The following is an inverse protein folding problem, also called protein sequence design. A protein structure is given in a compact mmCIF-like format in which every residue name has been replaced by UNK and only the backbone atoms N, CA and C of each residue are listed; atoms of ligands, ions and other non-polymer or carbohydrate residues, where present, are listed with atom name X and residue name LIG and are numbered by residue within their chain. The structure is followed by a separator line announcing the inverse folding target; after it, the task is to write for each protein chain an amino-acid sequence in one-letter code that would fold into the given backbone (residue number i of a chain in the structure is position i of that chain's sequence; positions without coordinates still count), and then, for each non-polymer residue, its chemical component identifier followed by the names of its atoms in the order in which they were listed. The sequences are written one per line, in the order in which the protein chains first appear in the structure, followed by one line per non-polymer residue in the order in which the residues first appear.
data_IF_184038563486
#
_entry.id   IF_184038563486
#
_cell.length_a   1.000
_cell.length_b   1.000
_cell.length_c   1.000
_cell.angle_alpha   90.00
_cell.angle_beta   90.00
_cell.angle_gamma   90.00
#
_symmetry.space_group_name_H-M   'P 1'
#
loop_
_entity.id
_entity.type
_entity.pdbx_description
1 polymer ?
#
# COMPACT_ATOMS: atom_id res chain seq x y z
N UNK A 1 1.93 -7.78 16.79
CA UNK A 1 2.21 -7.26 15.43
C UNK A 1 3.15 -7.34 14.23
N UNK A 2 4.23 -8.60 14.76
CA UNK A 2 5.03 -9.15 14.02
C UNK A 2 4.51 -9.73 13.39
N UNK A 3 3.40 -10.59 13.46
CA UNK A 3 2.80 -11.49 12.76
C UNK A 3 1.61 -11.39 11.96
N UNK A 4 1.29 -10.15 12.20
CA UNK A 4 0.61 -9.29 11.25
C UNK A 4 1.31 -8.83 10.14
N UNK A 5 2.48 -8.24 10.53
CA UNK A 5 3.23 -7.98 9.34
C UNK A 5 3.84 -9.46 8.50
N UNK A 6 4.37 -10.19 9.20
CA UNK A 6 4.50 -11.34 8.22
C UNK A 6 3.55 -11.96 7.58
N UNK A 7 2.46 -11.70 7.89
CA UNK A 7 1.46 -12.22 6.77
C UNK A 7 1.12 -11.50 5.72
N UNK A 8 1.30 -10.04 6.10
CA UNK A 8 1.17 -9.05 4.62
C UNK A 8 2.01 -8.90 4.08
N UNK A 9 3.39 -9.26 4.73
CA UNK A 9 4.70 -8.90 3.58
C UNK A 9 3.98 -10.25 2.95
N UNK A 10 3.88 -11.44 2.86
CA UNK A 10 3.89 -12.87 2.32
C UNK A 10 2.91 -12.74 1.14
N UNK A 11 1.77 -11.57 1.42
CA UNK A 11 0.69 -11.47 0.32
C UNK A 11 1.27 -10.45 -0.70
N UNK A 12 2.00 -9.75 -0.26
CA UNK A 12 2.54 -8.41 -0.95
C UNK A 12 3.48 -9.42 -1.60
N UNK A 13 4.44 -9.92 -1.43
CA UNK A 13 5.40 -10.52 -2.44
C UNK A 13 4.72 -11.87 -3.18
N UNK A 14 3.90 -12.58 -3.16
CA UNK A 14 2.97 -13.01 -3.78
C UNK A 14 2.43 -12.51 -5.04
N UNK A 15 1.73 -11.44 -4.09
CA UNK A 15 0.94 -10.76 -5.43
C UNK A 15 1.74 -9.82 -6.59
N UNK A 16 3.14 -9.44 -5.88
CA UNK A 16 4.07 -8.80 -7.02
C UNK A 16 4.87 -9.96 -7.37
N UNK A 17 5.42 -11.22 -7.15
CA UNK A 17 5.21 -12.01 -8.03
C UNK A 17 4.78 -12.51 -9.16
N UNK A 18 3.43 -12.53 -9.17
CA UNK A 18 2.55 -12.73 -10.04
C UNK A 18 2.07 -11.43 -11.29
N UNK A 19 2.75 -10.46 -10.70
CA UNK A 19 2.41 -9.39 -11.12
C UNK A 19 3.53 -8.16 -11.78
N UNK A 20 4.47 -8.28 -12.96
CA UNK A 20 5.18 -7.30 -13.62
C UNK A 20 4.57 -5.96 -13.73
N UNK A 21 3.41 -5.31 -13.94
CA UNK A 21 2.51 -4.34 -13.35
C UNK A 21 2.95 -3.89 -12.12
N UNK A 22 2.75 -4.91 -10.95
CA UNK A 22 2.81 -4.13 -9.52
C UNK A 22 4.18 -3.68 -9.09
N UNK A 23 5.12 -5.17 -9.64
CA UNK A 23 6.78 -4.15 -9.38
C UNK A 23 7.29 -3.26 -9.92
N UNK A 24 6.92 -2.89 -11.48
CA UNK A 24 7.28 -1.46 -12.15
C UNK A 24 6.48 -0.43 -11.13
N UNK A 25 5.42 -0.31 -10.96
CA UNK A 25 4.52 0.91 -10.15
C UNK A 25 4.90 0.55 -8.83
N UNK A 26 5.89 -0.09 -8.34
CA UNK A 26 5.93 0.00 -7.13
C UNK A 26 7.11 0.66 -6.56
N UNK A 27 8.27 0.44 -7.66
CA UNK A 27 9.89 0.24 -8.09
C UNK A 27 9.59 2.04 -8.61
N UNK A 28 8.88 2.53 -9.48
CA UNK A 28 8.64 3.86 -10.03
C UNK A 28 7.83 4.60 -8.68
N UNK A 29 7.45 4.05 -7.56
CA UNK A 29 6.90 5.13 -7.20
C UNK A 29 7.84 5.49 -6.27
N UNK A 30 9.07 4.84 -5.63
CA UNK A 30 10.31 5.59 -5.04
C UNK A 30 10.55 6.52 -5.64
N UNK A 31 11.23 6.75 -7.04
CA UNK A 31 11.89 8.28 -6.97
C UNK A 31 10.78 9.03 -7.17
N UNK A 32 9.36 8.79 -7.47
CA UNK A 32 9.06 9.97 -7.51
C UNK A 32 8.12 10.23 -6.17
N UNK A 33 8.45 9.72 -5.49
CA UNK A 33 8.17 10.04 -4.02
C UNK A 33 9.57 11.18 -3.25
N UNK A 34 10.85 10.53 -3.90
CA UNK A 34 12.33 11.30 -3.75
C UNK A 34 11.81 12.71 -4.56
N UNK A 35 11.31 12.80 -5.05
CA UNK A 35 10.94 13.90 -6.13
C UNK A 35 10.96 14.90 -5.60
N UNK A 36 9.23 14.35 -4.81
CA UNK A 36 8.16 15.16 -4.34
C UNK A 36 8.44 15.32 -3.28
N UNK A 37 9.64 14.84 -2.18
CA UNK A 37 10.07 15.21 -1.01
C UNK A 37 10.87 15.95 -1.08
N UNK A 38 11.79 16.18 -2.39
CA UNK A 38 12.84 17.10 -2.39
C UNK A 38 12.12 18.46 -2.48
N UNK A 39 11.15 18.28 -3.99
CA UNK A 39 10.59 19.26 -4.25
C UNK A 39 10.04 20.29 -3.14
N UNK A 40 9.26 19.87 -2.67
CA UNK A 40 8.77 20.49 -1.26
C UNK A 40 9.33 20.92 -0.31
N UNK A 41 10.55 20.39 0.17
CA UNK A 41 11.81 20.87 1.04
C UNK A 41 12.69 21.83 0.42
N UNK A 42 12.28 21.79 -0.80
CA UNK A 42 14.59 22.91 -1.51
C UNK A 42 13.53 23.92 -2.48
N UNK A 43 12.76 23.41 -3.49
CA UNK A 43 12.13 24.08 -4.52
C UNK A 43 10.82 25.35 -4.24
N UNK A 44 10.02 24.89 -4.18
CA UNK A 44 8.89 25.56 -3.38
C UNK A 44 8.17 25.37 -1.97
N UNK A 45 8.69 25.90 -0.78
CA UNK A 45 8.04 25.26 -0.07
C UNK A 45 6.85 26.31 0.58
N UNK A 46 5.61 25.00 0.32
CA UNK A 46 4.23 25.58 0.90
C UNK A 46 3.43 25.55 -0.43
N UNK A 47 3.78 24.68 -1.52
CA UNK A 47 2.98 24.76 -2.72
C UNK A 47 2.40 23.47 -2.64
N UNK A 48 1.62 22.54 -1.75
CA UNK A 48 1.68 21.43 -1.66
C UNK A 48 0.57 21.08 -3.07
N UNK A 49 -0.61 21.94 -3.29
CA UNK A 49 -1.00 21.52 -4.96
C UNK A 49 -0.24 21.19 -6.06
N UNK A 50 0.72 21.72 -6.37
CA UNK A 50 1.49 21.82 -7.52
C UNK A 50 2.20 20.75 -7.65
N UNK A 51 3.02 20.68 -6.45
CA UNK A 51 3.04 18.50 -6.19
C UNK A 51 2.76 17.62 -6.24
N UNK A 52 1.15 17.45 -5.79
CA UNK A 52 0.67 16.59 -5.87
C UNK A 52 -0.14 16.57 -6.87
N UNK A 53 -0.17 17.65 -7.88
CA UNK A 53 -0.84 17.20 -9.55
C UNK A 53 0.11 16.38 -10.23
N UNK A 54 1.46 17.05 -9.99
CA UNK A 54 3.13 16.30 -10.41
C UNK A 54 2.73 14.98 -10.20
N UNK A 55 2.83 15.32 -9.24
CA UNK A 55 3.09 13.46 -8.42
C UNK A 55 1.68 12.33 -9.06
N UNK A 56 0.31 13.06 -9.34
CA UNK A 56 -0.77 12.30 -9.86
C UNK A 56 -0.53 12.20 -11.25
N UNK A 57 -0.07 12.96 -11.96
CA UNK A 57 0.11 12.62 -13.08
C UNK A 57 1.29 12.07 -13.22
N UNK A 58 2.28 12.07 -12.68
CA UNK A 58 3.34 10.67 -12.44
C UNK A 58 3.53 9.54 -12.18
N UNK A 59 2.45 9.21 -11.56
CA UNK A 59 1.52 8.01 -10.98
C UNK A 59 0.89 7.22 -11.88
N UNK A 60 0.47 7.88 -12.31
CA UNK A 60 -0.76 7.71 -13.91
C UNK A 60 0.07 7.13 -15.02
N UNK A 61 1.23 7.76 -15.09
CA UNK A 61 2.21 7.72 -16.29
C UNK A 61 2.81 6.39 -15.67
N UNK A 62 3.03 6.27 -14.55
CA UNK A 62 3.78 4.77 -14.21
C UNK A 62 2.87 3.91 -14.42
N UNK A 63 1.76 4.11 -13.84
CA UNK A 63 0.87 3.07 -14.07
C UNK A 63 0.18 2.50 -15.51
N UNK A 64 0.05 3.39 -16.49
CA UNK A 64 0.14 3.31 -17.89
C UNK A 64 1.20 2.45 -18.62
N UNK A 65 2.66 3.22 -18.22
CA UNK A 65 3.70 2.61 -18.59
C UNK A 65 4.41 1.07 -18.06
N UNK A 66 3.77 0.74 -16.53
CA UNK A 66 3.81 0.02 -16.25
C UNK A 66 2.58 -1.11 -16.87
N UNK A 67 1.77 -1.01 -17.53
CA UNK A 67 0.88 -1.81 -18.05
C UNK A 67 1.90 -2.09 -19.90
N UNK A 68 2.05 -1.29 -20.25
CA UNK A 68 2.63 -1.21 -21.66
C UNK A 68 4.40 -2.12 -21.50
N UNK A 69 4.73 -2.15 -20.33
CA UNK A 69 6.07 -2.90 -20.03
C UNK A 69 5.72 -4.40 -19.87
N UNK A 70 4.46 -4.48 -18.78
CA UNK A 70 4.08 -5.71 -18.62
C UNK A 70 3.63 -6.73 -19.79
N UNK A 71 2.98 -6.46 -20.78
CA UNK A 71 2.74 -6.38 -22.37
C UNK A 71 3.90 -6.51 -23.13
N UNK A 72 5.15 -6.25 -22.83
CA UNK A 72 6.07 -6.25 -23.75
C UNK A 72 7.35 -7.78 -23.49
N UNK A 73 7.34 -8.70 -24.70
CA UNK A 73 7.42 -9.76 -24.60
C UNK A 73 8.93 -10.31 -23.98
N UNK A 74 10.00 -8.53 -23.95
CA UNK A 74 11.28 -9.13 -23.41
C UNK A 74 11.68 -8.08 -22.03
N UNK A 75 10.37 -6.83 -21.67
CA UNK A 75 10.54 -6.40 -20.06
C UNK A 75 9.33 -7.25 -19.40
N UNK A 76 8.53 -7.65 -20.15
CA UNK A 76 8.00 -8.54 -18.90
C UNK A 76 8.25 -9.72 -18.22
N UNK A 77 9.10 -10.35 -18.82
CA UNK A 77 9.82 -11.35 -18.22
C UNK A 77 11.21 -10.67 -16.90
N UNK A 78 11.46 -9.79 -17.55
CA UNK A 78 12.60 -9.51 -16.96
C UNK A 78 12.48 -8.88 -15.34
N UNK A 79 10.82 -8.09 -15.28
CA UNK A 79 10.43 -7.62 -14.32
C UNK A 79 9.07 -8.69 -13.14
N UNK A 80 9.40 -9.89 -13.87
CA UNK A 80 9.33 -11.29 -13.10
C UNK A 80 9.63 -11.50 -12.19
N UNK A 81 10.14 -11.47 -10.99
CA UNK A 81 11.43 -11.35 -9.94
C UNK A 81 10.82 -12.81 -9.18
N UNK A 82 11.29 -13.89 -9.32
CA UNK A 82 11.44 -14.84 -7.76
C UNK A 82 10.96 -13.74 -6.40
N UNK A 83 10.39 -15.23 -6.14
CA UNK A 83 9.56 -14.34 -4.65
C UNK A 83 10.97 -14.12 -3.55
N UNK A 84 11.95 -14.70 -3.24
CA UNK A 84 13.19 -14.45 -2.73
C UNK A 84 13.64 -13.45 -3.09
N UNK A 85 13.66 -13.15 -4.33
CA UNK A 85 14.53 -11.82 -4.89
C UNK A 85 13.44 -10.19 -4.68
N UNK A 86 12.41 -10.28 -4.48
CA UNK A 86 11.05 -9.71 -4.29
C UNK A 86 11.92 -9.47 -2.38
N UNK A 87 11.51 -10.57 -1.71
CA UNK A 87 11.49 -10.65 -0.64
C UNK A 87 13.08 -9.61 0.06
N UNK A 88 13.98 -10.21 -0.32
CA UNK A 88 15.28 -9.38 -0.05
C UNK A 88 15.12 -8.12 -0.49
N UNK A 89 14.73 -7.63 -1.66
CA UNK A 89 14.51 -6.33 -1.87
C UNK A 89 14.11 -5.34 -1.39
N UNK A 90 12.78 -5.90 -0.52
CA UNK A 90 11.64 -5.16 0.39
C UNK A 90 11.73 -5.14 1.86
N UNK A 91 13.03 -6.29 2.41
CA UNK A 91 13.72 -6.27 3.30
C UNK A 91 14.71 -4.83 2.90
N UNK A 92 15.48 -4.58 2.13
CA UNK A 92 16.90 -4.12 2.04
C UNK A 92 16.14 -2.41 1.78
N UNK A 93 15.43 -2.48 1.00
CA UNK A 93 13.59 -1.43 0.66
C UNK A 93 13.29 -0.62 2.40
N UNK A 94 12.91 -1.59 3.11
CA UNK A 94 12.64 -1.27 4.29
C UNK A 94 13.41 -0.40 5.04
N UNK A 95 14.40 -1.50 5.14
CA UNK A 95 15.62 -0.83 6.18
C UNK A 95 16.60 0.34 5.34
N UNK A 96 16.79 1.12 4.06
CA UNK A 96 17.00 2.15 3.61
C UNK A 96 16.26 3.45 3.96
N UNK A 97 14.60 3.09 3.88
CA UNK A 97 13.71 3.50 4.65
C UNK A 97 13.80 4.12 5.84
N UNK A 98 14.12 3.27 6.42
CA UNK A 98 13.91 3.64 7.94
C UNK A 98 14.96 4.13 8.10
N UNK A 99 16.32 4.53 7.77
CA UNK A 99 17.70 5.19 7.85
C UNK A 99 17.02 6.88 7.71
N UNK A 100 16.21 7.15 6.40
CA UNK A 100 15.91 7.87 5.25
C UNK A 100 15.17 8.65 6.47
N UNK A 101 15.14 10.23 6.48
CA UNK A 101 14.23 10.99 7.19
C UNK A 101 12.74 11.30 6.44
N UNK A 102 12.28 11.27 7.47
CA UNK A 102 10.25 10.59 7.52
C UNK A 102 9.93 11.76 6.02
N UNK A 103 10.45 13.16 5.76
CA UNK A 103 10.06 13.97 5.14
C UNK A 103 10.58 13.57 3.27
N UNK A 104 11.16 12.59 3.57
CA UNK A 104 12.09 12.36 1.93
C UNK A 104 11.66 11.16 1.62
N UNK A 105 10.68 10.34 2.05
CA UNK A 105 10.24 8.92 1.40
C UNK A 105 8.87 8.75 1.82
N UNK A 106 8.75 8.68 3.37
CA UNK A 106 7.83 8.38 3.94
C UNK A 106 6.29 9.31 3.97
N UNK A 107 6.45 10.28 4.00
CA UNK A 107 5.11 11.52 3.85
C UNK A 107 4.72 11.44 2.41
N UNK A 108 5.96 11.82 1.62
CA UNK A 108 5.63 11.83 -0.07
C UNK A 108 4.96 10.30 -0.48
N UNK A 109 5.78 9.31 -0.19
CA UNK A 109 4.67 8.27 -0.57
C UNK A 109 3.65 7.92 -0.27
N UNK A 110 3.11 8.24 1.24
CA UNK A 110 2.15 7.75 2.23
C UNK A 110 0.93 8.63 1.42
N UNK A 111 1.56 10.20 1.18
CA UNK A 111 0.59 10.72 0.71
C UNK A 111 -0.24 10.54 -0.94
N UNK A 112 0.49 10.22 -1.71
CA UNK A 112 0.68 9.52 -3.65
C UNK A 112 -0.19 8.23 -2.94
N UNK A 113 0.28 7.15 -2.39
CA UNK A 113 -1.01 6.18 -2.27
C UNK A 113 -2.35 6.74 -1.59
N UNK A 114 -2.26 7.37 -0.90
CA UNK A 114 -3.76 7.71 -0.30
C UNK A 114 -4.71 8.52 -1.60
N UNK A 115 -4.26 9.18 -2.21
CA UNK A 115 -4.91 9.04 -3.64
C UNK A 115 -4.91 8.07 -4.99
N UNK A 116 -4.04 7.12 -5.18
CA UNK A 116 -4.28 5.97 -5.48
C UNK A 116 -5.37 5.62 -4.87
N UNK A 117 -4.88 4.99 -3.43
CA UNK A 117 -6.48 4.56 -2.96
C UNK A 117 -7.95 4.83 -3.18
N UNK A 118 -8.04 5.95 -2.94
CA UNK A 118 -9.03 6.87 -3.23
C UNK A 118 -9.84 6.77 -4.65
N UNK A 119 -9.00 6.72 -5.09
CA UNK A 119 -8.52 6.37 -7.30
C UNK A 119 -9.51 5.01 -7.22
N UNK A 120 -8.51 4.33 -6.49
CA UNK A 120 -9.15 3.20 -7.01
C UNK A 120 -10.68 2.45 -6.19
N UNK A 121 -10.79 2.84 -5.19
CA UNK A 121 -11.92 3.08 -4.50
C UNK A 121 -13.41 3.47 -5.53
N UNK A 122 -13.21 4.75 -5.94
CA UNK A 122 -13.84 5.24 -6.69
C UNK A 122 -13.91 4.76 -8.06
N UNK A 123 -13.13 4.39 -8.85
CA UNK A 123 -13.35 3.15 -10.29
C UNK A 123 -13.80 1.98 -9.55
N UNK A 124 -13.76 1.45 -8.73
CA UNK A 124 -14.03 0.51 -8.27
C UNK A 124 -15.65 0.40 -8.44
N UNK A 125 -16.66 1.75 -7.22
CA UNK A 125 -17.66 2.03 -7.31
C UNK A 125 -18.25 2.28 -8.53
N UNK A 126 -17.75 3.12 -9.52
CA UNK A 126 -18.45 3.28 -10.99
C UNK A 126 -18.35 2.28 -11.81
N UNK A 127 -17.60 1.26 -11.63
CA UNK A 127 -17.27 -0.13 -12.44
C UNK A 127 -18.67 -0.96 -11.99
N UNK A 128 -18.91 -0.83 -10.32
CA UNK A 128 -19.96 -1.21 -10.27
C UNK A 128 -21.46 -0.89 -10.81
N UNK A 129 -21.55 0.26 -10.23
CA UNK A 129 -22.60 0.83 -10.94
C UNK A 129 -23.19 0.67 -12.74
N UNK A 130 -22.08 0.82 -13.32
CA UNK A 130 -21.84 0.68 -14.55
C UNK A 130 -22.15 -0.76 -15.43
N UNK A 131 -21.42 -1.55 -15.06
CA UNK A 131 -21.51 -3.12 -14.84
C UNK A 131 -22.84 -3.68 -14.30
N UNK A 132 -23.30 -3.22 -13.64
CA UNK A 132 -24.68 -3.76 -12.51
C UNK A 132 -24.40 -5.05 -12.71
N UNK A 133 -23.05 -6.09 -11.88
CA UNK A 133 -22.93 -7.63 -12.11
C UNK A 133 -23.99 -8.07 -10.79
N UNK A 134 -24.76 -8.99 -11.19
CA UNK A 134 -25.16 -9.92 -10.18
C UNK A 134 -24.17 -10.37 -9.16
N UNK A 135 -24.21 -9.87 -7.99
CA UNK A 135 -23.87 -9.98 -6.65
C UNK A 135 -23.83 -11.55 -6.09
N UNK A 136 -23.94 -13.05 -6.84
CA UNK A 136 -23.62 -14.13 -6.68
C UNK A 136 -22.99 -14.67 -5.62
N UNK A 137 -23.32 -14.01 -4.20
CA UNK A 137 -22.91 -14.08 -2.95
C UNK A 137 -23.49 -15.07 -2.06
N UNK A 138 -22.79 -16.52 -2.23
CA UNK A 138 -23.72 -17.62 -1.83
C UNK A 138 -23.71 -17.52 -0.17
N UNK A 139 -24.70 -17.30 0.67
CA UNK A 139 -24.37 -17.43 2.08
C UNK A 139 -23.91 -17.90 2.71
N UNK A 140 -23.48 -19.07 2.25
CA UNK A 140 -21.83 -20.00 2.91
C UNK A 140 -20.70 -20.11 1.60
N UNK A 141 -19.60 -19.61 2.25
CA UNK A 141 -18.41 -19.26 1.52
C UNK A 141 -17.79 -20.91 0.92
N UNK A 142 -17.48 -21.04 -0.09
CA UNK A 142 -17.10 -22.44 -0.53
C UNK A 142 -15.44 -23.25 0.36
N UNK A 143 -14.92 -22.35 0.99
CA UNK A 143 -13.99 -22.06 1.67
C UNK A 143 -13.83 -22.26 3.31
N UNK A 144 -15.18 -22.98 3.63
CA UNK A 144 -15.40 -23.00 5.01
C UNK A 144 -14.74 -24.68 5.49
N UNK A 145 -13.96 -25.49 4.56
CA UNK A 145 -13.46 -26.73 4.37
C UNK A 145 -12.40 -26.33 4.98
N UNK A 146 -11.82 -25.47 4.78
CA UNK A 146 -10.25 -24.95 5.00
C UNK A 146 -9.58 -25.26 3.39
N UNK A 147 -9.91 -25.32 2.77
CA UNK A 147 -9.40 -25.29 1.21
C UNK A 147 -9.01 -24.50 0.62
N UNK A 148 -9.25 -23.02 1.26
CA UNK A 148 -9.08 -21.58 0.86
C UNK A 148 -7.58 -21.45 0.04
N UNK A 149 -7.49 -20.70 -1.41
CA UNK A 149 -6.53 -20.61 -1.98
C UNK A 149 -5.42 -20.14 -1.35
N UNK A 150 -5.50 -19.15 -0.01
CA UNK A 150 -4.71 -18.68 0.72
C UNK A 150 -4.15 -19.06 1.86
N UNK A 151 -5.31 -19.57 2.29
CA UNK A 151 -5.15 -20.63 3.90
C UNK A 151 -5.72 -22.13 3.83
N UNK A 152 -4.63 -23.28 3.75
CA UNK A 152 -5.12 -24.46 4.23
C UNK A 152 -5.20 -24.35 5.71
N UNK A 153 -6.59 -24.99 5.92
CA UNK A 153 -6.73 -25.24 7.34
C UNK A 153 -8.22 -24.69 7.85
N UNK A 154 -8.32 -25.21 9.12
CA UNK A 154 -9.99 -25.06 9.69
C UNK A 154 -10.01 -23.12 9.79
N UNK A 155 -11.30 -22.55 9.76
CA UNK A 155 -11.55 -21.49 9.83
C UNK A 155 -11.10 -20.96 11.56
N UNK A 156 -11.35 -21.77 12.30
CA UNK A 156 -10.81 -21.16 13.34
C UNK A 156 -9.71 -22.45 14.08
N UNK A 157 -8.46 -21.32 14.12
CA UNK A 157 -8.48 -20.56 14.74
C UNK A 157 -8.32 -18.83 13.94
N UNK A 158 -7.93 -19.50 13.20
CA UNK A 158 -7.53 -18.15 11.81
C UNK A 158 -8.59 -16.39 11.94
N UNK A 159 -9.76 -16.92 11.50
CA UNK A 159 -10.96 -15.78 12.22
C UNK A 159 -10.86 -15.06 13.14
N UNK A 160 -9.88 -15.73 14.52
CA UNK A 160 -9.53 -14.60 15.99
C UNK A 160 -8.66 -14.62 15.53
N UNK A 161 -7.22 -14.73 14.64
CA UNK A 161 -5.90 -13.74 14.16
C UNK A 161 -6.62 -12.77 13.31
N UNK A 162 -7.50 -12.93 12.08
CA UNK A 162 -7.98 -11.84 11.47
C UNK A 162 -8.46 -10.71 12.22
N UNK A 163 -9.40 -11.21 12.77
CA UNK A 163 -9.92 -9.81 14.16
C UNK A 163 -9.31 -9.50 14.80
N UNK A 164 -8.58 -9.98 15.35
CA UNK A 164 -7.40 -9.30 16.60
C UNK A 164 -6.13 -8.69 15.67
N UNK A 165 -5.94 -8.81 14.45
CA UNK A 165 -5.40 -7.83 13.60
C UNK A 165 -6.00 -6.64 13.40
N UNK A 166 -7.66 -6.66 13.34
CA UNK A 166 -8.05 -5.15 13.41
C UNK A 166 -8.65 -4.44 14.46
N UNK A 167 -8.74 -5.49 15.83
CA UNK A 167 -9.55 -5.03 16.92
C UNK A 167 -8.19 -5.11 18.31
N UNK A 168 -7.05 -5.76 18.26
CA UNK A 168 -6.51 -5.66 19.46
C UNK A 168 -5.54 -5.30 19.12
N UNK A 169 -4.95 -4.70 18.10
CA UNK A 169 -3.48 -4.37 17.51
C UNK A 169 -3.18 -3.33 18.29
N UNK A 170 -4.30 -2.65 18.64
CA UNK A 170 -4.39 -1.20 19.77
C UNK A 170 -3.15 -0.11 19.16
N UNK A 171 -3.32 -0.14 17.53
CA UNK A 171 -2.42 0.71 17.05
C UNK A 171 -3.09 1.97 16.74
N UNK A 172 -4.50 1.48 16.31
CA UNK A 172 -5.65 2.75 15.77
C UNK A 172 -5.77 3.40 16.99
N UNK A 173 -5.68 2.71 18.33
CA UNK A 173 -6.23 3.02 19.87
C UNK A 173 -5.41 3.61 20.74
N UNK A 174 -4.47 3.73 21.01
CA UNK A 174 -2.97 4.36 20.75
C UNK A 174 -2.06 5.49 19.98
N UNK A 175 -2.55 5.32 18.93
CA UNK A 175 -1.57 6.11 17.61
C UNK A 175 -2.80 6.25 16.47
N UNK A 176 -3.44 7.38 16.43
CA UNK A 176 -4.53 7.80 15.24
C UNK A 176 -3.77 7.22 13.54
N UNK A 177 -2.67 7.40 13.78
CA UNK A 177 -2.05 6.92 12.47
C UNK A 177 -0.66 6.67 12.92
N UNK A 178 0.06 5.90 12.05
CA UNK A 178 1.35 5.22 12.62
C UNK A 178 2.78 6.47 11.96
N UNK A 179 2.38 7.55 11.61
CA UNK A 179 3.15 8.54 11.36
C UNK A 179 3.60 9.86 12.36
N UNK A 180 2.20 9.84 13.21
CA UNK A 180 1.72 10.90 13.95
C UNK A 180 2.93 11.32 15.64
N UNK A 181 3.48 9.75 15.72
CA UNK A 181 4.38 9.88 16.47
C UNK A 181 5.76 10.44 16.09
N UNK A 182 6.44 10.24 15.18
CA UNK A 182 7.14 10.69 14.38
C UNK A 182 7.19 12.01 13.62
N UNK A 183 5.73 12.31 13.71
CA UNK A 183 5.52 13.64 12.93
C UNK A 183 5.65 15.18 13.93
N UNK A 184 5.19 14.37 15.09
CA UNK A 184 5.49 15.73 16.36
C UNK A 184 6.31 16.10 16.83
N UNK A 185 7.13 17.24 16.82
CA UNK A 185 8.00 17.27 17.64
C UNK A 185 8.39 17.66 18.80
N UNK A 186 7.26 18.26 19.87
CA UNK A 186 6.82 17.90 20.92
C UNK A 186 5.42 17.42 21.71
N UNK A 187 4.93 17.23 22.71
CA UNK A 187 3.91 16.28 23.16
C UNK A 187 2.91 17.60 23.18
N UNK A 188 3.33 18.73 23.67
CA UNK A 188 2.43 20.17 22.89
C UNK A 188 1.87 20.08 21.46
N UNK A 189 2.52 19.75 20.62
CA UNK A 189 1.95 19.76 19.33
C UNK A 189 0.81 18.85 19.38
N UNK A 190 0.79 18.33 20.15
CA UNK A 190 -0.38 17.08 19.92
C UNK A 190 -1.80 17.71 19.95
N UNK A 191 -2.28 17.68 18.77
CA UNK A 191 -3.50 18.36 18.44
C UNK A 191 -4.44 16.98 18.67
N UNK A 192 -5.48 17.36 19.37
CA UNK A 192 -7.46 16.33 20.15
C UNK A 192 -7.60 15.93 18.52
N UNK A 193 -7.01 14.84 18.22
CA UNK A 193 -7.99 14.35 16.92
C UNK A 193 -9.19 13.74 17.67
N UNK A 194 -10.14 14.11 17.42
CA UNK A 194 -11.96 13.58 18.46
C UNK A 194 -12.05 12.39 17.19
N UNK A 195 -11.73 12.21 16.03
CA UNK A 195 -12.01 11.07 15.49
C UNK A 195 -11.43 9.63 15.17
N UNK A 196 -11.90 9.21 16.23
CA UNK A 196 -11.74 7.57 16.06
C UNK A 196 -13.01 6.64 15.09
N UNK A 197 -12.66 6.80 14.28
CA UNK A 197 -13.00 6.19 12.97
C UNK A 197 -12.54 4.59 13.50
N UNK A 198 -13.65 4.08 14.37
CA UNK A 198 -13.53 2.52 14.39
C UNK A 198 -14.25 1.38 13.02
#
# INVERSE_FOLDING_TARGET
MIIILAVLALIVVKALAESPWGVFTVCSTVPIALFMGIYMRFIRPGRVGEVSVIGIVLLVASIYFGGVIAHDPYWGPALTFKDTTITFALIGYAFVSALLPVWLILAPRDYLATFLKIGVIVGLALGIVVLNPELKMPAMTQYIDGTGPLWKGALFPFLFITIACGAVSGFHALISSGTTPKLLANETDARFMATAQC
#
